data_IF_212720450621
#
_entry.id   IF_212720450621
#
_cell.length_a   1.000
_cell.length_b   1.000
_cell.length_c   1.000
_cell.angle_alpha   90.00
_cell.angle_beta   90.00
_cell.angle_gamma   90.00
#
_symmetry.space_group_name_H-M   'P 1'
#
loop_
_entity.id
_entity.type
_entity.pdbx_description
1 polymer ?
#
# COMPACT_ATOMS: atom_id res chain seq x y z
N UNK A 1 10.30 25.24 22.52
CA UNK A 1 10.81 24.30 21.54
C UNK A 1 10.40 22.55 21.75
N UNK A 2 11.07 22.19 22.61
CA UNK A 2 11.47 20.65 22.82
C UNK A 2 10.39 19.88 23.24
N UNK A 3 9.25 20.54 23.95
CA UNK A 3 7.94 20.15 24.19
C UNK A 3 7.01 19.86 23.28
N UNK A 4 7.14 20.49 21.89
CA UNK A 4 6.71 19.91 20.91
C UNK A 4 6.71 19.04 20.18
N UNK A 5 8.51 18.89 20.44
CA UNK A 5 8.89 17.69 19.90
C UNK A 5 8.86 16.22 19.97
N UNK A 6 8.63 16.21 21.68
CA UNK A 6 8.25 15.08 22.54
C UNK A 6 6.33 15.09 22.35
N UNK A 7 5.80 15.83 22.04
CA UNK A 7 4.22 15.91 22.08
C UNK A 7 4.10 15.20 20.74
N UNK A 8 4.77 15.37 19.22
CA UNK A 8 4.21 14.38 18.60
C UNK A 8 4.68 13.27 18.19
N UNK A 9 5.86 12.65 19.22
CA UNK A 9 6.32 11.37 19.07
C UNK A 9 5.05 10.50 20.25
N UNK A 10 4.97 11.13 20.84
CA UNK A 10 3.41 10.54 21.76
C UNK A 10 1.97 10.28 21.00
N UNK A 11 2.07 11.57 20.26
CA UNK A 11 0.77 11.22 19.86
C UNK A 11 0.98 10.38 18.42
N UNK A 12 1.82 10.03 17.63
CA UNK A 12 2.73 8.81 16.58
C UNK A 12 2.69 7.64 17.56
N UNK A 13 2.80 7.32 18.42
CA UNK A 13 2.78 5.98 19.80
C UNK A 13 1.50 5.61 19.54
N UNK A 14 0.48 6.84 19.69
CA UNK A 14 -0.89 6.61 19.96
C UNK A 14 -1.37 5.45 18.77
N UNK A 15 -1.49 6.63 17.65
CA UNK A 15 -1.67 6.14 16.56
C UNK A 15 -0.89 5.16 16.19
N UNK A 16 0.25 4.52 16.23
CA UNK A 16 0.46 2.94 15.82
C UNK A 16 -0.07 2.00 16.71
N UNK A 17 -0.52 2.79 18.05
CA UNK A 17 -1.22 1.26 18.77
C UNK A 17 -2.34 1.10 18.65
N UNK A 18 -3.31 2.06 18.25
CA UNK A 18 -4.48 2.22 17.54
C UNK A 18 -4.90 1.22 16.59
N UNK A 19 -3.54 1.90 15.38
CA UNK A 19 -3.73 1.02 14.03
C UNK A 19 -3.16 -0.53 13.90
N UNK A 20 -2.39 -0.85 14.96
CA UNK A 20 -2.14 -2.13 15.29
C UNK A 20 -2.83 -2.55 15.64
N UNK A 21 -4.04 -2.31 16.60
CA UNK A 21 -5.60 -2.29 17.19
C UNK A 21 -6.33 -2.53 16.18
N UNK A 22 -6.65 -1.76 15.53
CA UNK A 22 -7.41 -1.60 14.17
C UNK A 22 -7.17 -3.04 13.22
N UNK A 23 -6.25 -2.97 13.03
CA UNK A 23 -5.43 -3.99 11.88
C UNK A 23 -5.99 -5.56 12.37
N UNK A 24 -5.60 -5.72 14.08
CA UNK A 24 -5.95 -7.31 14.15
C UNK A 24 -7.75 -7.30 14.15
N UNK A 25 -8.33 -6.33 14.41
CA UNK A 25 -9.68 -5.96 14.76
C UNK A 25 -10.13 -6.37 13.37
N UNK A 26 -9.88 -5.83 12.43
CA UNK A 26 -10.50 -6.46 10.89
C UNK A 26 -9.64 -7.80 10.37
N UNK A 27 -8.64 -7.71 10.65
CA UNK A 27 -8.59 -9.48 10.38
C UNK A 27 -9.23 -10.69 11.03
N UNK A 28 -10.13 -10.16 12.02
CA UNK A 28 -10.54 -11.15 12.92
C UNK A 28 -12.08 -11.27 12.12
N UNK A 29 -12.60 -9.92 11.80
CA UNK A 29 -14.12 -9.68 11.07
C UNK A 29 -13.39 -10.13 9.96
N UNK A 30 -12.70 -10.03 9.12
CA UNK A 30 -12.45 -10.99 8.27
C UNK A 30 -11.85 -12.44 7.93
N UNK A 31 -11.26 -12.93 8.71
CA UNK A 31 -11.40 -14.31 9.13
C UNK A 31 -12.84 -14.99 9.54
N UNK A 32 -13.64 -14.24 10.47
CA UNK A 32 -14.78 -14.90 10.50
C UNK A 32 -15.75 -14.60 9.40
N UNK A 33 -15.89 -13.61 8.65
CA UNK A 33 -16.61 -13.93 7.02
C UNK A 33 -15.93 -14.83 6.14
N UNK A 34 -14.94 -15.01 6.13
CA UNK A 34 -14.45 -16.03 5.25
C UNK A 34 -15.36 -17.81 5.91
N UNK A 35 -14.95 -17.86 7.03
CA UNK A 35 -15.03 -18.79 8.01
C UNK A 35 -17.03 -19.13 7.40
N UNK A 36 -18.08 -18.07 7.39
CA UNK A 36 -19.08 -18.12 7.17
C UNK A 36 -19.35 -18.21 5.90
N UNK A 37 -18.39 -17.59 4.76
CA UNK A 37 -19.09 -17.71 3.63
C UNK A 37 -18.61 -19.63 2.85
N UNK A 38 -17.63 -20.18 3.45
CA UNK A 38 -17.39 -21.53 3.95
C UNK A 38 -18.32 -22.29 4.07
N UNK A 39 -18.70 -22.14 5.29
CA UNK A 39 -19.95 -22.85 5.92
C UNK A 39 -21.41 -23.03 4.86
N UNK A 40 -21.46 -21.50 4.72
CA UNK A 40 -22.69 -21.64 3.44
C UNK A 40 -22.49 -22.38 2.67
N UNK A 41 -21.05 -22.44 1.34
CA UNK A 41 -20.93 -23.74 0.21
C UNK A 41 -20.79 -24.87 0.70
N UNK A 42 -20.83 -25.35 1.72
CA UNK A 42 -20.93 -26.53 2.65
C UNK A 42 -22.37 -27.13 2.78
N UNK A 43 -23.06 -26.15 2.80
CA UNK A 43 -24.15 -26.35 2.91
C UNK A 43 -25.33 -26.93 4.50
N UNK A 44 -24.36 -26.28 5.15
CA UNK A 44 -24.65 -26.38 6.59
C UNK A 44 -25.35 -25.00 6.78
N UNK A 45 -25.75 -24.04 6.12
CA UNK A 45 -26.74 -23.04 5.78
C UNK A 45 -28.30 -23.35 5.50
N UNK A 46 -29.03 -22.95 5.88
CA UNK A 46 -30.74 -23.18 6.26
C UNK A 46 -31.19 -22.73 4.80
N UNK A 47 -31.39 -23.61 3.87
CA UNK A 47 -31.78 -23.37 2.27
C UNK A 47 -32.61 -22.15 2.22
N UNK A 48 -32.29 -20.93 1.21
CA UNK A 48 -33.16 -20.73 1.23
C UNK A 48 -32.94 -19.96 -0.32
N UNK A 49 -33.55 -20.78 -1.08
CA UNK A 49 -33.18 -20.98 -2.27
C UNK A 49 -32.34 -21.37 -3.14
N UNK A 50 -32.83 -22.72 -4.13
CA UNK A 50 -31.79 -23.41 -4.41
C UNK A 50 -30.78 -22.67 -5.83
N UNK A 51 -29.73 -22.07 -5.75
CA UNK A 51 -29.14 -21.00 -6.38
C UNK A 51 -28.42 -19.80 -6.20
N UNK A 52 -28.78 -19.07 -4.83
CA UNK A 52 -28.58 -18.28 -4.47
C UNK A 52 -27.45 -17.96 -3.58
N UNK A 53 -26.63 -19.55 -2.93
CA UNK A 53 -26.02 -19.63 -1.98
C UNK A 53 -24.62 -19.28 -2.88
N UNK A 54 -24.30 -19.52 -3.81
CA UNK A 54 -23.32 -19.03 -4.78
C UNK A 54 -22.60 -17.39 -4.69
N UNK A 55 -23.90 -16.75 -4.74
CA UNK A 55 -24.24 -15.44 -5.26
C UNK A 55 -23.46 -14.86 -3.81
N UNK A 56 -24.28 -15.35 -2.58
CA UNK A 56 -24.05 -14.64 -1.76
C UNK A 56 -22.81 -15.58 -1.09
N UNK A 57 -22.33 -16.45 -0.65
CA UNK A 57 -21.04 -16.73 -0.58
C UNK A 57 -19.76 -16.17 -1.34
N UNK A 58 -19.77 -15.21 -2.26
CA UNK A 58 -18.84 -14.54 -3.55
C UNK A 58 -18.97 -13.45 -2.92
N UNK A 59 -20.38 -12.92 -2.44
CA UNK A 59 -20.23 -11.45 -1.98
C UNK A 59 -19.78 -11.52 -0.42
N UNK A 60 -19.99 -12.52 0.29
CA UNK A 60 -18.91 -12.83 1.65
C UNK A 60 -18.09 -13.07 1.37
N UNK A 61 -17.22 -13.12 0.72
CA UNK A 61 -15.77 -13.40 0.42
C UNK A 61 -15.25 -12.13 0.13
N UNK A 62 -16.06 -11.27 -1.26
CA UNK A 62 -15.20 -9.86 -1.26
C UNK A 62 -15.20 -8.73 0.13
N UNK A 63 -16.78 -9.11 0.34
CA UNK A 63 -16.56 -8.18 2.01
C UNK A 63 -15.32 -8.45 2.65
N UNK A 64 -15.25 -9.77 2.96
CA UNK A 64 -14.10 -10.15 3.86
C UNK A 64 -12.78 -9.51 3.17
N UNK A 65 -12.55 -9.73 1.54
CA UNK A 65 -10.95 -9.31 1.37
C UNK A 65 -11.00 -7.61 1.39
N UNK A 66 -12.10 -6.69 1.73
CA UNK A 66 -11.99 -5.62 2.14
C UNK A 66 -11.46 -5.38 3.07
N UNK A 67 -12.00 -6.42 4.15
CA UNK A 67 -11.72 -6.11 5.92
C UNK A 67 -10.10 -6.27 5.82
N UNK A 68 -9.83 -7.55 5.05
CA UNK A 68 -8.04 -8.04 5.33
C UNK A 68 -7.58 -6.78 4.65
N UNK A 69 -8.00 -5.80 3.61
CA UNK A 69 -7.21 -5.17 2.81
C UNK A 69 -7.03 -4.26 3.07
N UNK A 70 -8.02 -3.74 4.18
CA UNK A 70 -7.70 -2.81 5.22
C UNK A 70 -7.17 -2.95 6.64
N UNK A 71 -7.25 -4.07 6.97
CA UNK A 71 -5.92 -4.74 8.00
C UNK A 71 -4.75 -4.45 7.50
N UNK A 72 -4.34 -4.72 6.37
CA UNK A 72 -3.25 -4.62 5.50
C UNK A 72 -2.77 -3.21 5.99
N UNK A 73 -3.30 -2.71 5.25
CA UNK A 73 -3.23 -0.96 5.19
C UNK A 73 -2.92 -0.84 6.35
N UNK A 74 -3.75 -0.39 7.15
CA UNK A 74 -4.04 -0.31 9.25
C UNK A 74 -2.32 -0.96 9.50
N UNK A 75 -1.91 -1.51 9.03
CA UNK A 75 -0.83 -2.65 9.14
C UNK A 75 0.29 -2.20 8.86
N UNK A 76 0.57 -1.67 7.73
CA UNK A 76 1.78 -1.15 6.94
C UNK A 76 2.00 0.21 7.05
N UNK A 77 0.54 1.01 7.73
CA UNK A 77 0.85 2.21 8.29
C UNK A 77 1.34 2.21 9.18
N UNK A 78 1.03 1.04 10.66
CA UNK A 78 1.60 1.19 11.53
C UNK A 78 2.91 0.84 11.66
N UNK A 79 3.51 0.29 10.29
CA UNK A 79 4.87 -0.27 10.10
C UNK A 79 5.73 0.95 10.25
N UNK A 80 5.21 1.38 9.09
CA UNK A 80 5.96 2.92 8.46
C UNK A 80 6.15 3.59 9.78
N UNK A 81 5.05 3.99 10.45
CA UNK A 81 4.80 5.28 11.40
C UNK A 81 6.26 4.54 12.38
N UNK A 82 6.10 3.34 12.44
CA UNK A 82 6.93 3.10 13.52
C UNK A 82 8.75 2.59 12.85
N UNK A 83 9.07 2.80 11.92
CA UNK A 83 10.51 2.89 10.85
C UNK A 83 10.37 4.68 11.39
N UNK A 84 9.68 5.13 10.73
CA UNK A 84 9.90 7.13 11.16
C UNK A 84 10.10 6.91 12.25
N UNK A 85 9.69 6.65 13.21
CA UNK A 85 9.89 6.64 14.98
C UNK A 85 11.62 6.37 15.54
N UNK A 86 11.63 4.93 14.61
CA UNK A 86 13.07 4.65 15.25
C UNK A 86 14.31 4.74 14.26
N UNK A 87 14.62 5.75 12.99
CA UNK A 87 15.29 6.01 12.55
C UNK A 87 15.21 7.67 12.69
N UNK A 88 15.63 8.83 13.11
CA UNK A 88 15.23 9.87 13.19
C UNK A 88 16.82 10.33 12.69
N UNK A 89 17.92 9.23 12.84
CA UNK A 89 19.01 10.07 12.98
C UNK A 89 20.06 9.73 11.38
N UNK A 90 19.16 10.04 10.45
CA UNK A 90 19.43 9.97 9.52
C UNK A 90 19.81 11.18 8.63
N UNK A 91 19.30 12.53 9.57
CA UNK A 91 18.65 13.63 8.49
C UNK A 91 19.57 15.08 9.36
N UNK A 92 20.32 14.55 9.92
CA UNK A 92 21.06 16.45 10.43
C UNK A 92 22.58 16.13 11.00
N UNK A 93 23.12 15.37 11.69
CA UNK A 93 24.07 14.69 12.71
C UNK A 93 25.22 14.03 11.69
N UNK A 94 25.63 13.99 10.43
CA UNK A 94 26.42 13.84 10.02
C UNK A 94 27.42 14.35 8.83
N UNK A 95 27.01 15.82 8.93
CA UNK A 95 27.28 17.09 8.40
C UNK A 95 27.51 17.79 9.51
N UNK A 96 28.30 17.91 10.19
CA UNK A 96 29.99 18.81 11.17
C UNK A 96 30.66 18.56 10.14
N UNK A 97 31.67 19.29 9.53
CA UNK A 97 32.42 19.37 8.72
C UNK A 97 33.53 18.84 8.41
N UNK A 98 32.95 17.24 8.08
CA UNK A 98 34.16 16.19 7.71
C UNK A 98 33.19 16.00 5.95
N UNK A 99 34.90 16.60 5.39
CA UNK A 99 35.12 16.14 4.03
C UNK A 99 34.58 14.73 3.87
N UNK A 100 33.36 14.61 2.83
CA UNK A 100 33.14 13.63 2.30
C UNK A 100 33.85 13.12 1.42
N UNK A 101 34.16 11.94 1.30
CA UNK A 101 34.96 11.81 0.27
C UNK A 101 34.19 11.38 -1.19
N UNK A 102 34.13 11.83 -2.72
CA UNK A 102 33.12 12.10 -3.30
C UNK A 102 32.56 10.52 -3.56
N UNK A 103 33.23 9.34 -2.98
CA UNK A 103 33.20 7.99 -3.33
C UNK A 103 32.04 7.52 -2.72
N UNK A 104 31.24 8.20 -1.84
CA UNK A 104 30.11 7.88 -1.06
C UNK A 104 29.28 8.56 -1.45
N UNK A 105 29.10 9.55 -2.75
CA UNK A 105 27.82 9.96 -3.40
C UNK A 105 26.95 8.71 -3.87
N UNK A 106 26.02 8.27 -3.42
CA UNK A 106 25.08 7.22 -3.82
C UNK A 106 24.84 7.58 -4.93
N UNK A 107 25.41 7.19 -5.93
CA UNK A 107 24.76 7.30 -7.83
C UNK A 107 23.92 6.28 -8.10
N UNK A 108 23.56 5.43 -7.72
CA UNK A 108 22.89 4.17 -8.04
C UNK A 108 21.38 4.65 -7.77
N UNK A 109 20.80 5.15 -7.06
CA UNK A 109 19.27 5.08 -6.95
C UNK A 109 18.87 6.13 -7.77
N UNK A 110 19.33 7.33 -8.07
CA UNK A 110 18.77 8.57 -8.74
C UNK A 110 19.13 7.82 -10.22
N UNK A 111 20.30 6.94 -10.64
CA UNK A 111 20.30 6.09 -12.16
C UNK A 111 19.68 5.46 -12.08
N UNK A 112 18.81 4.36 -11.24
CA UNK A 112 17.67 3.70 -11.49
C UNK A 112 16.22 4.55 -11.44
N UNK A 113 16.31 5.24 -10.74
CA UNK A 113 15.07 6.09 -11.35
C UNK A 113 14.75 6.73 -12.43
N UNK A 114 16.03 7.22 -12.88
CA UNK A 114 16.19 7.31 -14.05
C UNK A 114 16.00 6.69 -15.34
N UNK A 115 16.67 5.73 -15.09
CA UNK A 115 16.33 4.29 -15.67
C UNK A 115 15.07 4.33 -16.04
N UNK A 116 14.26 4.28 -15.02
CA UNK A 116 12.63 3.41 -15.07
C UNK A 116 11.69 4.60 -15.71
N UNK A 117 12.17 5.55 -15.41
CA UNK A 117 11.33 7.01 -15.85
C UNK A 117 11.63 7.00 -17.64
N UNK A 118 13.06 6.86 -17.92
CA UNK A 118 12.88 7.07 -19.14
C UNK A 118 12.52 5.50 -20.00
N UNK A 119 12.27 4.87 -19.81
CA UNK A 119 11.27 3.49 -20.33
C UNK A 119 9.82 3.74 -20.03
N UNK A 120 9.30 4.09 -18.81
CA UNK A 120 8.06 4.66 -18.87
C UNK A 120 7.77 6.19 -20.11
N UNK A 121 8.51 6.93 -20.11
CA UNK A 121 8.34 8.03 -20.73
C UNK A 121 8.33 7.27 -22.51
N UNK A 122 9.09 6.70 -22.82
CA UNK A 122 9.52 5.85 -23.80
C UNK A 122 8.23 5.13 -24.70
N UNK A 123 7.97 4.67 -23.89
CA UNK A 123 6.92 3.90 -23.71
C UNK A 123 5.70 4.21 -23.74
N UNK A 124 5.12 5.16 -22.92
CA UNK A 124 4.15 6.50 -23.14
C UNK A 124 4.17 6.88 -24.56
N UNK A 125 5.08 7.25 -25.32
CA UNK A 125 5.23 8.40 -26.40
C UNK A 125 5.16 6.93 -27.62
N UNK A 126 5.39 6.31 -27.77
CA UNK A 126 4.94 4.76 -28.70
C UNK A 126 3.88 4.32 -28.40
N UNK A 127 3.16 4.30 -27.17
CA UNK A 127 1.45 4.06 -27.29
C UNK A 127 0.52 4.99 -28.02
N UNK A 128 1.22 6.20 -27.53
CA UNK A 128 0.64 7.90 -28.09
C UNK A 128 0.61 7.96 -29.37
N UNK A 129 2.22 7.60 -30.10
CA UNK A 129 1.71 7.55 -31.40
C UNK A 129 1.41 6.29 -32.24
N UNK A 130 1.40 5.37 -31.40
CA UNK A 130 0.33 4.20 -31.86
C UNK A 130 -1.04 3.92 -31.79
N UNK A 131 -1.61 5.08 -30.91
CA UNK A 131 -2.77 5.17 -30.45
C UNK A 131 -3.63 6.54 -31.73
N UNK A 132 -2.55 7.58 -31.80
CA UNK A 132 -3.03 8.37 -32.65
C UNK A 132 -2.31 8.02 -34.07
N UNK A 133 -2.55 7.27 -34.55
CA UNK A 133 -1.82 7.00 -36.28
C UNK A 133 -2.33 8.28 -36.78
N UNK A 134 -1.30 9.31 -37.73
CA UNK A 134 -1.67 10.73 -37.99
C UNK A 134 -2.65 10.65 -38.78
N UNK A 135 -3.98 10.95 -38.64
CA UNK A 135 -4.90 11.15 -39.77
C UNK A 135 -4.53 12.50 -40.44
N UNK A 136 -4.35 12.16 -41.57
CA UNK A 136 -3.36 13.31 -42.72
C UNK A 136 -1.90 12.73 -43.84
N UNK A 137 -2.45 11.60 -44.29
CA UNK A 137 -2.31 12.17 -46.09
C UNK A 137 -2.92 10.89 -46.66
N UNK A 138 -4.11 11.03 -47.03
CA UNK A 138 -4.74 10.80 -48.44
C UNK A 138 -5.63 12.03 -49.32
N UNK A 139 -4.45 12.77 -49.57
CA UNK A 139 -4.95 13.77 -50.32
C UNK A 139 -4.18 13.61 -51.82
N UNK A 140 -4.81 12.42 -52.60
CA UNK A 140 -4.41 12.02 -53.98
C UNK A 140 -5.19 11.15 -54.75
#
# INVERSE_FOLDING_TARGET
MLRAIFKIHFMALLAIIGSLLGSLMLFLIGAYEVFEAFLLFFGFGHPSVPGQEITEATATILSSLDSFLLGFVLLYFAYNLFFLLTFPEQREDRFGPIKMPPALHVESLDKMKKTILVIIVVSLSVFLLKENPVEGEHAQ
#
